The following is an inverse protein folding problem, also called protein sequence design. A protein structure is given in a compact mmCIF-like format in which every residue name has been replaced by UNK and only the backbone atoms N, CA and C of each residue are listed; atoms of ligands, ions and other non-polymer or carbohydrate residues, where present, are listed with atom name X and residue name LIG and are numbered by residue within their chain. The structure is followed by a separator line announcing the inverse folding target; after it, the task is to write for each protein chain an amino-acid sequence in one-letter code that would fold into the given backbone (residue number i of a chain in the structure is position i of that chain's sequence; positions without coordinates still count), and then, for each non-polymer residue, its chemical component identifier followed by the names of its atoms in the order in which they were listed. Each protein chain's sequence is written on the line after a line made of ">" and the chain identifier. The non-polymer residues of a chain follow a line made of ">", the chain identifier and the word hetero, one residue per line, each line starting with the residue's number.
data_IF_518354199944
#
_entry.id   IF_518354199944
#
_cell.length_a   1.000
_cell.length_b   1.000
_cell.length_c   1.000
_cell.angle_alpha   90.00
_cell.angle_beta   90.00
_cell.angle_gamma   90.00
#
_symmetry.space_group_name_H-M   'P 1'
#
loop_
_entity.id
_entity.type
_entity.pdbx_description
1 polymer ?
#
# COMPACT_ATOMS: atom_id res chain seq x y z
N UNK A 1 -15.93 -3.05 5.05
CA UNK A 1 -15.90 -4.63 4.88
C UNK A 1 -14.19 -4.39 4.83
N UNK A 2 -13.42 -5.38 5.06
CA UNK A 2 -11.71 -5.22 4.69
C UNK A 2 -11.35 -6.92 4.55
N UNK A 3 -10.92 -6.63 3.31
CA UNK A 3 -9.79 -7.95 2.57
C UNK A 3 -8.74 -7.58 2.96
N UNK A 4 -7.54 -8.60 3.27
CA UNK A 4 -6.14 -8.24 3.34
C UNK A 4 -5.47 -9.77 2.76
N UNK A 5 -4.77 -9.31 1.73
CA UNK A 5 -4.35 -10.42 0.90
C UNK A 5 -2.31 -9.63 1.03
N UNK A 6 -1.72 -10.84 0.30
CA UNK A 6 -0.18 -11.11 0.28
C UNK A 6 0.56 -11.83 -0.70
N UNK A 7 -0.60 -11.85 -1.79
CA UNK A 7 -0.52 -13.10 -2.55
C UNK A 7 -0.41 -11.85 -4.63
N UNK A 8 -0.01 -12.67 -5.32
CA UNK A 8 0.07 -11.78 -6.62
C UNK A 8 -1.07 -12.85 -7.17
N UNK A 9 -1.82 -12.00 -8.37
CA UNK A 9 -2.72 -12.15 -9.08
C UNK A 9 -3.90 -11.79 -9.33
N UNK A 10 -5.08 -12.09 -10.50
CA UNK A 10 -6.38 -11.36 -10.60
C UNK A 10 -7.40 -11.56 -9.71
N UNK A 11 -8.06 -10.45 -8.91
CA UNK A 11 -8.94 -10.41 -8.01
C UNK A 11 -9.90 -9.81 -8.34
N UNK A 12 -11.37 -10.23 -7.90
CA UNK A 12 -12.31 -9.58 -8.89
C UNK A 12 -13.47 -9.23 -7.09
N UNK A 13 -13.88 -8.28 -7.67
CA UNK A 13 -15.07 -7.81 -6.97
C UNK A 13 -16.29 -7.40 -7.05
N UNK A 14 -17.33 -8.30 -6.89
CA UNK A 14 -19.10 -7.72 -6.98
C UNK A 14 -19.84 -7.31 -6.18
N UNK A 15 -20.31 -6.44 -6.27
CA UNK A 15 -21.24 -5.79 -5.32
C UNK A 15 -22.62 -7.09 -5.03
N UNK A 16 -22.69 -7.19 -3.59
CA UNK A 16 -24.02 -7.55 -2.91
C UNK A 16 -25.16 -6.35 -2.94
N UNK A 17 -25.99 -7.06 -2.02
CA UNK A 17 -27.12 -5.71 -1.92
C UNK A 17 -26.92 -5.33 -0.28
N UNK A 18 -25.72 -5.78 0.12
CA UNK A 18 -25.65 -5.31 1.63
C UNK A 18 -24.19 -4.28 1.05
N UNK A 19 -23.49 -4.57 0.35
CA UNK A 19 -22.22 -3.76 0.10
C UNK A 19 -22.54 -2.35 -0.67
N UNK A 20 -23.95 -2.04 -1.24
CA UNK A 20 -24.41 -0.90 -2.12
C UNK A 20 -24.04 0.15 -1.18
N UNK A 21 -24.02 0.47 0.58
CA UNK A 21 -23.98 1.63 0.79
C UNK A 21 -22.51 1.41 1.79
N UNK A 22 -21.74 0.65 2.27
CA UNK A 22 -21.00 0.39 2.81
C UNK A 22 -19.44 0.64 1.78
N UNK A 23 -18.39 1.50 2.67
CA UNK A 23 -16.85 1.38 2.24
C UNK A 23 -16.04 0.28 2.98
N UNK A 24 -15.39 -0.28 1.73
CA UNK A 24 -14.50 -1.34 2.08
C UNK A 24 -13.24 -1.15 1.42
N UNK A 25 -12.32 -2.33 1.71
CA UNK A 25 -10.88 -1.75 1.60
C UNK A 25 -9.94 -3.30 1.35
N UNK A 26 -9.26 -3.03 0.31
CA UNK A 26 -8.64 -4.18 0.15
C UNK A 26 -7.22 -4.10 0.83
N UNK A 27 -6.37 -4.23 1.49
CA UNK A 27 -5.07 -3.94 1.73
C UNK A 27 -4.20 -5.36 1.21
N UNK A 28 -3.23 -4.76 0.68
CA UNK A 28 -1.91 -5.55 -0.34
C UNK A 28 -1.00 -5.50 0.31
N UNK A 29 -0.05 -6.47 0.84
CA UNK A 29 1.04 -6.78 2.04
C UNK A 29 1.84 -7.68 1.18
N UNK A 30 3.08 -7.30 1.28
CA UNK A 30 4.28 -7.77 0.40
C UNK A 30 5.74 -7.58 1.16
N UNK A 31 6.38 -8.30 0.97
CA UNK A 31 8.12 -8.58 1.66
C UNK A 31 8.64 -6.99 1.30
N UNK A 32 9.46 -6.80 2.47
CA UNK A 32 9.74 -5.46 2.47
C UNK A 32 11.01 -5.02 1.26
N UNK A 33 11.63 -6.08 0.64
CA UNK A 33 12.10 -5.68 -0.83
C UNK A 33 11.22 -5.68 -2.05
N UNK A 34 10.34 -5.79 -1.85
CA UNK A 34 8.79 -5.11 -2.62
C UNK A 34 7.94 -4.10 -3.11
N UNK A 35 7.54 -3.74 -3.73
CA UNK A 35 6.20 -2.89 -3.81
C UNK A 35 5.24 -3.73 -4.31
N UNK A 36 3.90 -2.83 -4.06
CA UNK A 36 2.45 -3.21 -4.45
C UNK A 36 2.77 -2.25 -6.01
N UNK A 37 2.07 -3.51 -7.25
CA UNK A 37 1.55 -2.69 -8.11
C UNK A 37 0.41 -3.86 -8.24
N UNK A 38 -0.60 -2.27 -8.93
CA UNK A 38 -2.04 -2.30 -8.99
C UNK A 38 -2.34 -1.93 -10.68
N UNK A 39 -2.97 -3.16 -11.50
CA UNK A 39 -3.84 -2.59 -12.52
C UNK A 39 -5.61 -2.97 -12.50
N UNK A 40 -5.99 -2.17 -12.78
CA UNK A 40 -7.55 -2.04 -12.79
C UNK A 40 -7.69 -2.48 -14.70
N UNK A 41 -8.05 -4.32 -14.46
CA UNK A 41 -8.38 -4.85 -15.94
C UNK A 41 -9.93 -4.52 -16.44
N UNK A 42 -10.92 -4.43 -15.07
CA UNK A 42 -12.14 -3.56 -15.88
C UNK A 42 -13.09 -3.12 -14.77
N UNK A 43 -13.71 -1.91 -14.94
CA UNK A 43 -15.01 -1.22 -13.62
C UNK A 43 -15.79 -1.27 -14.71
N UNK A 44 -17.04 -1.23 -13.76
CA UNK A 44 -18.49 -1.35 -13.70
C UNK A 44 -18.80 -0.59 -12.44
N UNK A 45 -18.66 0.51 -12.43
CA UNK A 45 -19.32 1.56 -11.00
C UNK A 45 -19.66 2.76 -11.37
N UNK A 46 -21.21 2.52 -10.72
CA UNK A 46 -21.78 3.65 -11.07
C UNK A 46 -21.27 5.19 -10.36
N UNK A 47 -20.79 6.12 -11.29
CA UNK A 47 -20.54 7.39 -10.17
C UNK A 47 -21.37 8.21 -10.02
N UNK A 48 -22.71 8.68 -10.63
CA UNK A 48 -23.71 9.13 -10.40
C UNK A 48 -24.51 8.64 -9.19
N UNK A 49 -24.44 7.31 -8.60
CA UNK A 49 -25.22 6.82 -7.14
C UNK A 49 -23.52 6.98 -5.92
N UNK A 50 -22.56 7.97 -6.41
CA UNK A 50 -21.70 7.84 -5.48
C UNK A 50 -20.63 6.56 -5.79
N UNK A 51 -20.33 6.03 -6.33
CA UNK A 51 -19.84 4.73 -6.49
C UNK A 51 -18.22 5.12 -7.11
N UNK A 52 -17.01 4.30 -6.26
CA UNK A 52 -15.92 5.02 -6.43
C UNK A 52 -15.17 3.95 -6.37
N UNK A 53 -13.66 3.60 -6.87
CA UNK A 53 -12.67 2.84 -6.72
C UNK A 53 -11.81 4.08 -6.69
N UNK A 54 -10.78 3.75 -5.52
CA UNK A 54 -10.01 4.42 -5.07
C UNK A 54 -8.18 3.37 -4.77
N UNK A 55 -7.34 3.62 -5.54
CA UNK A 55 -6.06 3.34 -4.73
C UNK A 55 -5.45 4.61 -3.90
N UNK A 56 -4.39 4.01 -3.15
CA UNK A 56 -3.84 4.46 -2.20
C UNK A 56 -2.42 4.33 -2.53
N UNK A 57 -1.26 5.26 -2.60
CA UNK A 57 -0.17 4.58 -2.73
C UNK A 57 0.43 4.90 -0.76
N UNK A 58 0.56 3.96 -0.35
CA UNK A 58 0.26 3.64 1.31
C UNK A 58 -1.09 2.61 1.60
N UNK A 59 -1.39 3.16 2.90
CA UNK A 59 -2.36 2.40 3.66
C UNK A 59 -3.10 3.32 4.24
N UNK A 60 -4.40 3.34 4.83
CA UNK A 60 -4.94 4.37 6.08
C UNK A 60 -5.41 3.42 7.05
N UNK A 61 -5.34 3.86 7.97
CA UNK A 61 -6.12 3.33 9.12
C UNK A 61 -6.53 4.20 10.19
N UNK A 62 -8.10 4.22 10.90
CA UNK A 62 -8.61 5.50 11.70
C UNK A 62 -8.17 6.86 11.16
N UNK A 63 -8.18 7.04 10.08
CA UNK A 63 -7.78 8.38 9.08
C UNK A 63 -6.52 8.83 8.86
N UNK A 64 -5.61 8.11 9.13
CA UNK A 64 -4.08 8.50 9.28
C UNK A 64 -3.74 7.60 7.90
N UNK A 65 -2.72 7.86 7.37
CA UNK A 65 -2.21 7.66 6.22
C UNK A 65 -0.32 7.58 6.71
N UNK A 66 -0.17 6.13 6.14
CA UNK A 66 1.47 5.41 6.50
C UNK A 66 1.81 4.99 5.07
N UNK A 67 2.54 5.28 4.89
CA UNK A 67 3.79 6.38 6.00
C UNK A 67 2.97 8.03 5.69
N UNK A 68 3.59 8.62 6.93
CA UNK A 68 3.11 9.65 7.05
C UNK A 68 3.51 10.84 6.15
N UNK A 69 2.81 11.92 6.38
CA UNK A 69 3.38 13.00 4.76
C UNK A 69 4.62 13.48 5.17
N UNK A 70 4.92 13.37 6.46
CA UNK A 70 6.59 13.50 6.42
C UNK A 70 7.76 12.36 6.15
N UNK A 71 7.07 11.35 6.10
CA UNK A 71 8.24 10.39 5.94
C UNK A 71 8.14 9.63 4.54
N UNK A 72 6.99 9.76 3.66
CA UNK A 72 6.24 9.71 2.59
C UNK A 72 7.04 10.84 1.47
N UNK A 73 7.27 9.89 -0.32
CA UNK A 73 8.26 10.77 -0.79
C UNK A 73 7.23 11.49 -1.86
N UNK A 74 6.26 11.24 -1.72
CA UNK A 74 5.10 11.94 -2.20
C UNK A 74 3.74 12.74 -1.25
N UNK A 75 3.47 13.67 -1.49
CA UNK A 75 2.40 14.55 -1.15
C UNK A 75 0.69 14.15 -0.97
N UNK A 76 0.08 13.71 0.10
CA UNK A 76 -1.05 13.51 -0.06
C UNK A 76 -1.97 13.76 -0.84
N UNK A 77 -2.18 14.67 -1.99
CA UNK A 77 -2.64 14.45 -3.24
C UNK A 77 -2.11 14.09 -4.30
N UNK A 78 -1.09 13.36 -4.31
CA UNK A 78 -0.46 12.55 -5.12
C UNK A 78 -0.47 11.29 -4.64
N UNK A 79 -0.92 10.89 -3.27
CA UNK A 79 -1.06 9.61 -3.32
C UNK A 79 -2.50 8.54 -3.44
N UNK A 80 -3.04 9.90 -3.89
CA UNK A 80 -4.17 8.11 -3.89
C UNK A 80 -5.17 9.18 -5.51
N UNK A 81 -5.24 7.83 -5.97
CA UNK A 81 -6.37 8.12 -7.40
C UNK A 81 -7.33 7.34 -7.45
N UNK A 82 -8.93 7.76 -7.86
CA UNK A 82 -10.11 7.43 -7.59
C UNK A 82 -10.83 7.27 -9.11
N UNK A 83 -11.21 6.55 -9.39
CA UNK A 83 -11.79 5.53 -10.32
C UNK A 83 -13.53 5.65 -10.57
N UNK A 84 -14.11 5.36 -11.59
CA UNK A 84 -15.61 5.34 -11.26
C UNK A 84 -15.99 5.08 -13.05
N UNK A 85 -16.89 4.63 -13.43
CA UNK A 85 -17.64 4.48 -14.61
C UNK A 85 -17.48 2.87 -15.46
N UNK A 86 -17.72 2.85 -16.24
CA UNK A 86 -17.38 1.67 -17.36
C UNK A 86 -16.73 2.04 -18.59
N UNK A 87 -15.02 1.09 -17.79
CA UNK A 87 -14.01 0.98 -18.62
C UNK A 87 -12.79 1.01 -18.28
N UNK A 88 -11.72 0.73 -19.13
CA UNK A 88 -10.35 0.11 -18.34
C UNK A 88 -9.48 1.15 -17.74
N UNK A 89 -8.76 1.04 -16.80
CA UNK A 89 -7.95 1.83 -16.47
C UNK A 89 -6.96 1.65 -16.77
N UNK A 90 -6.33 2.48 -17.52
CA UNK A 90 -4.59 1.71 -18.42
C UNK A 90 -3.40 2.53 -18.25
N UNK A 91 -3.90 3.11 -16.47
CA UNK A 91 -2.80 3.55 -15.55
C UNK A 91 -2.36 2.43 -15.03
N UNK A 92 -0.60 2.24 -14.57
CA UNK A 92 0.13 1.38 -13.52
C UNK A 92 -0.52 2.08 -11.89
N UNK A 93 -0.60 1.46 -11.07
CA UNK A 93 -1.01 2.09 -9.82
C UNK A 93 0.21 1.67 -8.97
N UNK A 94 1.58 1.88 -8.70
CA UNK A 94 2.51 1.51 -7.61
C UNK A 94 2.61 2.33 -6.59
N UNK A 95 2.93 1.32 -5.17
CA UNK A 95 3.15 2.15 -4.01
C UNK A 95 4.55 1.91 -3.95
N UNK A 96 5.08 3.17 -3.34
CA UNK A 96 6.07 3.87 -2.78
C UNK A 96 6.82 2.55 -1.86
N UNK A 97 6.10 1.86 -1.17
CA UNK A 97 6.42 0.60 0.11
C UNK A 97 5.77 -0.88 -0.37
N UNK A 98 5.82 -1.57 0.92
CA UNK A 98 5.90 -2.79 0.63
C UNK A 98 4.45 -3.15 1.12
N UNK A 99 3.41 -2.31 1.14
CA UNK A 99 1.83 -2.19 1.06
C UNK A 99 0.94 -0.70 0.81
N UNK A 100 -0.02 -1.24 0.13
CA UNK A 100 -0.73 -0.59 -0.68
C UNK A 100 -2.31 -0.80 -0.39
N UNK A 101 -3.28 0.14 -0.44
CA UNK A 101 -4.59 0.09 -0.06
C UNK A 101 -5.37 0.30 -1.73
N UNK A 102 -6.35 -0.76 -1.62
CA UNK A 102 -7.67 0.10 -2.03
C UNK A 102 -9.15 0.36 -1.83
N UNK A 103 -9.19 1.69 -1.36
CA UNK A 103 -10.70 1.78 -0.90
C UNK A 103 -11.70 2.04 -2.00
N UNK A 104 -13.33 1.22 -1.92
CA UNK A 104 -14.04 1.53 -2.75
C UNK A 104 -15.24 1.17 -2.37
N UNK A 105 -16.65 1.90 -2.95
CA UNK A 105 -17.83 2.04 -2.49
C UNK A 105 -18.96 1.29 -3.74
N UNK A 106 -19.21 0.50 -3.73
CA UNK A 106 -19.76 0.00 -5.41
C UNK A 106 -21.30 -0.01 -5.41
N UNK A 107 -21.97 0.93 -5.61
CA UNK A 107 -23.62 1.00 -5.22
C UNK A 107 -24.11 0.23 -7.02
N UNK A 108 -24.78 -0.74 -5.85
CA UNK A 108 -25.87 -1.46 -7.32
C UNK A 108 -25.97 -2.90 -7.17
N UNK A 109 -26.59 -3.68 -7.02
CA UNK A 109 -26.44 -5.30 -7.06
C UNK A 109 -25.79 -5.81 -8.68
N UNK A 110 -24.12 -6.61 -8.33
CA UNK A 110 -23.94 -7.01 -9.92
C UNK A 110 -22.95 -6.16 -10.10
N UNK A 111 -22.80 -4.89 -9.91
CA UNK A 111 -21.75 -3.79 -10.37
C UNK A 111 -20.36 -4.66 -9.88
N UNK A 112 -19.15 -3.92 -10.19
CA UNK A 112 -18.05 -4.49 -9.67
C UNK A 112 -16.85 -4.23 -10.48
N UNK A 113 -15.75 -4.50 -10.39
CA UNK A 113 -14.17 -4.27 -10.92
C UNK A 113 -13.62 -5.35 -10.64
N UNK A 114 -12.33 -5.68 -11.88
CA UNK A 114 -11.36 -6.80 -11.76
C UNK A 114 -9.90 -5.87 -11.13
N UNK A 115 -9.17 -6.60 -10.29
CA UNK A 115 -7.82 -5.73 -10.72
C UNK A 115 -6.64 -7.19 -10.25
N UNK A 116 -5.38 -7.09 -11.10
CA UNK A 116 -4.11 -7.48 -11.05
C UNK A 116 -3.22 -7.08 -10.03
N UNK A 117 -2.76 -7.94 -9.48
CA UNK A 117 -1.75 -7.62 -8.08
C UNK A 117 -0.69 -8.33 -8.22
N UNK A 118 0.71 -7.60 -8.68
CA UNK A 118 2.43 -7.91 -8.57
C UNK A 118 2.89 -7.13 -7.72
N UNK A 119 4.47 -7.15 -7.11
CA UNK A 119 4.98 -7.31 -6.74
C UNK A 119 6.45 -7.43 -7.13
N UNK A 120 6.38 -6.14 -7.64
CA UNK A 120 8.26 -5.38 -8.06
C UNK A 120 8.84 -5.51 -7.47
N UNK A 121 10.37 -5.70 -7.55
CA UNK A 121 11.11 -5.39 -6.22
C UNK A 121 11.74 -3.97 -6.97
N UNK A 122 11.80 -3.98 -4.75
CA UNK A 122 12.04 -2.49 -4.33
C UNK A 122 13.67 -2.53 -3.68
N UNK A 123 14.68 -2.07 -4.70
CA UNK A 123 15.93 -2.30 -4.26
C UNK A 123 16.43 -1.01 -3.00
N UNK A 124 15.61 -0.29 -2.13
CA UNK A 124 16.01 0.49 -1.77
C UNK A 124 14.60 1.13 -0.58
N UNK A 125 13.84 -0.07 0.08
CA UNK A 125 12.91 -0.37 0.73
C UNK A 125 13.32 0.91 2.17
N UNK A 126 12.77 1.69 2.20
CA UNK A 126 12.47 3.01 3.81
C UNK A 126 11.47 3.41 4.51
N UNK A 127 10.45 2.97 3.76
CA UNK A 127 9.14 3.16 4.58
C UNK A 127 8.39 1.33 4.17
N UNK A 128 8.25 0.57 5.89
CA UNK A 128 8.44 -0.70 6.06
C UNK A 128 7.19 -1.21 6.96
N UNK A 129 6.34 -1.66 6.34
CA UNK A 129 5.36 -2.44 6.85
C UNK A 129 5.63 -3.79 7.76
N UNK A 130 5.88 -4.62 8.91
CA UNK A 130 6.12 -5.39 9.00
C UNK A 130 5.21 -6.51 9.36
N UNK A 131 4.48 -6.43 8.17
CA UNK A 131 3.53 -7.73 7.97
C UNK A 131 3.83 -8.69 7.17
N UNK A 132 5.05 -8.63 6.41
CA UNK A 132 5.82 -9.78 5.52
C UNK A 132 5.62 -10.88 6.37
N UNK A 133 6.71 -11.90 5.18
CA UNK A 133 7.27 -13.50 6.23
C UNK A 133 8.84 -13.20 6.41
N UNK A 134 9.24 -11.94 6.14
CA UNK A 134 10.40 -11.77 6.77
C UNK A 134 11.09 -11.57 8.48
N UNK A 135 11.87 -12.20 9.09
CA UNK A 135 12.25 -12.34 10.79
C UNK A 135 13.17 -11.02 10.71
N UNK A 136 14.22 -10.10 9.84
CA UNK A 136 14.68 -9.23 9.68
C UNK A 136 15.12 -8.26 8.99
N UNK A 137 14.98 -7.17 9.17
CA UNK A 137 14.40 -5.83 8.00
C UNK A 137 16.17 -5.20 8.64
N UNK A 138 16.27 -4.76 7.44
CA UNK A 138 17.26 -3.52 7.14
C UNK A 138 16.88 -1.96 6.82
N UNK A 139 16.57 -1.12 7.53
CA UNK A 139 15.94 -0.04 7.25
C UNK A 139 17.11 0.83 7.31
N UNK A 140 17.16 1.66 5.87
CA UNK A 140 18.55 2.56 5.19
C UNK A 140 17.33 4.29 4.70
N UNK A 141 18.23 4.46 5.07
CA UNK A 141 17.79 5.92 4.09
C UNK A 141 18.49 6.65 2.24
N UNK A 142 19.28 5.01 2.10
CA UNK A 142 19.88 4.98 1.17
C UNK A 142 21.08 6.10 0.38
N UNK A 143 21.62 6.84 1.77
CA UNK A 143 22.22 7.85 1.42
C UNK A 143 21.23 9.11 1.17
N UNK A 144 20.03 9.27 1.18
CA UNK A 144 19.01 10.65 0.80
C UNK A 144 18.65 11.01 1.73
N UNK A 145 18.59 12.37 2.09
CA UNK A 145 18.00 13.34 2.54
C UNK A 145 16.36 12.77 3.39
N UNK A 146 16.19 11.63 3.46
CA UNK A 146 14.71 11.20 4.19
C UNK A 146 14.72 10.29 5.23
N UNK A 147 13.45 10.54 5.56
CA UNK A 147 12.59 10.07 6.33
C UNK A 147 12.91 8.46 6.24
N UNK A 148 12.90 7.57 7.02
CA UNK A 148 12.56 6.30 6.46
C UNK A 148 11.45 5.49 8.15
N UNK A 149 10.50 5.08 7.79
CA UNK A 149 9.89 4.35 9.35
C UNK A 149 9.24 2.95 8.85
N UNK A 150 9.26 2.47 10.01
CA UNK A 150 8.99 1.18 10.52
C UNK A 150 7.56 0.58 11.31
N UNK A 151 6.91 0.06 10.60
CA UNK A 151 5.38 0.34 11.05
C UNK A 151 4.53 -1.00 11.21
N UNK A 152 4.01 -1.32 12.05
CA UNK A 152 3.34 -2.54 12.30
C UNK A 152 1.90 -2.36 13.09
N UNK A 153 1.20 -3.53 12.64
CA UNK A 153 -0.42 -3.20 12.60
C UNK A 153 -1.11 -3.72 14.12
N UNK A 154 -0.07 -4.66 14.19
CA UNK A 154 -0.34 -5.48 15.26
C UNK A 154 0.49 -4.87 16.35
N UNK A 155 0.79 -5.28 18.23
CA UNK A 155 2.22 -5.52 18.84
C UNK A 155 2.97 -6.06 18.02
N UNK A 156 4.24 -5.39 18.34
CA UNK A 156 5.41 -6.52 17.67
C UNK A 156 6.26 -6.53 18.77
N UNK A 157 7.67 -7.33 19.05
CA UNK A 157 8.39 -7.19 19.70
C UNK A 157 9.90 -6.78 18.90
N UNK A 158 9.81 -5.56 19.05
CA UNK A 158 11.23 -5.14 17.58
C UNK A 158 12.11 -4.77 18.56
N UNK A 159 13.61 -5.76 17.95
CA UNK A 159 14.70 -5.44 18.44
C UNK A 159 15.86 -4.85 17.47
N UNK A 160 16.48 -4.06 17.57
CA UNK A 160 17.58 -3.49 17.18
C UNK A 160 18.67 -4.38 17.42
N UNK A 161 19.01 -4.70 16.31
CA UNK A 161 20.38 -5.93 16.06
C UNK A 161 21.36 -4.86 16.13
N UNK A 162 21.30 -3.93 15.21
CA UNK A 162 22.58 -3.20 14.94
C UNK A 162 22.22 -1.76 14.07
N UNK A 163 22.97 -0.65 14.78
CA UNK A 163 22.52 0.73 14.16
C UNK A 163 23.78 1.50 13.71
N UNK A 164 24.03 2.11 12.76
CA UNK A 164 25.08 2.57 12.52
C UNK A 164 24.43 4.15 11.58
N UNK A 165 24.70 5.21 12.39
CA UNK A 165 24.50 6.40 11.97
C UNK A 165 25.45 6.82 11.50
N UNK A 166 25.26 7.32 9.96
CA UNK A 166 26.15 7.88 9.05
C UNK A 166 26.76 9.42 10.14
N UNK A 167 27.87 9.42 9.69
CA UNK A 167 29.16 11.15 10.22
C UNK A 167 29.05 11.13 8.42
N UNK A 168 29.11 12.75 8.60
CA UNK A 168 29.50 13.23 7.45
C UNK A 168 30.63 13.11 7.09
N UNK A 169 30.58 11.97 5.35
CA UNK A 169 31.32 11.98 4.42
C UNK A 169 31.91 10.72 4.70
N UNK A 170 32.20 10.13 5.36
CA UNK A 170 32.55 8.54 5.48
C UNK A 170 31.54 7.12 5.25
N UNK A 171 30.77 6.80 6.10
CA UNK A 171 30.22 5.22 6.55
C UNK A 171 28.69 5.38 5.95
N UNK A 172 28.24 3.92 5.62
CA UNK A 172 26.84 3.66 5.24
C UNK A 172 26.25 3.34 6.47
N UNK A 173 25.15 3.99 6.26
CA UNK A 173 23.74 4.96 7.83
C UNK A 173 22.98 3.32 7.12
N UNK A 174 22.93 2.33 8.36
CA UNK A 174 21.78 0.96 8.29
C UNK A 174 21.50 0.64 9.66
N UNK A 175 20.09 0.43 10.08
CA UNK A 175 19.85 -0.14 11.22
C UNK A 175 19.03 -1.24 11.04
N UNK A 176 19.83 -2.21 11.56
CA UNK A 176 19.25 -3.95 11.24
C UNK A 176 17.84 -4.27 12.26
N UNK A 177 17.36 -4.61 11.82
CA UNK A 177 16.00 -4.76 13.23
C UNK A 177 15.09 -6.12 13.28
N UNK A 178 14.87 -6.99 13.66
CA UNK A 178 14.23 -7.98 14.00
C UNK A 178 13.26 -8.08 14.82
N UNK A 179 12.17 -8.58 14.16
CA UNK A 179 10.40 -8.77 14.43
C UNK A 179 10.27 -9.32 15.43
#
# INVERSE_FOLDING_TARGET
>A
CIVVTSEEGQFFHKSTADDASTVCGVYILTDPDRRVEVHFDYLDVPCENRGLVSFVDGWELNQQFFPSPEDHPKPLNQRYREFCGQHKVKEVLESSQNAGLIQYRVPGRGKGFSFTVRFPRNPTPCNILLEGKADVYTLRNYRKRVNCSLTTLYPASVKVLSLNVGLQDVEVETGTVHK
#
